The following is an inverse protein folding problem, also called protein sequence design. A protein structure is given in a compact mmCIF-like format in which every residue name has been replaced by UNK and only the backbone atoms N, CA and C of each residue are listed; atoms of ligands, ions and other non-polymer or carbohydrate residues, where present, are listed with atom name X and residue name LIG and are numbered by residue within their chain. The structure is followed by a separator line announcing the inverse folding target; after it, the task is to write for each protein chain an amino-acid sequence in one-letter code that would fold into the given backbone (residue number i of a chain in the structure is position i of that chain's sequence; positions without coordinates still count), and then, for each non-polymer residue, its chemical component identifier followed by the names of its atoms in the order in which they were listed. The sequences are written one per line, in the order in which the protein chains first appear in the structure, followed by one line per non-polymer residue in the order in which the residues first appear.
data_IF_698316109113
#
_entry.id   IF_698316109113
#
_cell.length_a   1.000
_cell.length_b   1.000
_cell.length_c   1.000
_cell.angle_alpha   90.00
_cell.angle_beta   90.00
_cell.angle_gamma   90.00
#
_symmetry.space_group_name_H-M   'P 1'
#
loop_
_entity.id
_entity.type
_entity.pdbx_description
1 polymer ?
#
# COMPACT_ATOMS: atom_id res chain seq x y z
N UNK A 1 1.02 18.75 61.93
CA UNK A 1 2.40 18.52 61.01
C UNK A 1 0.94 17.83 59.94
N UNK A 2 0.89 18.07 58.71
CA UNK A 2 -0.28 17.95 57.22
C UNK A 2 1.02 17.07 56.73
N UNK A 3 0.93 15.78 56.81
CA UNK A 3 1.36 14.93 55.31
C UNK A 3 0.42 15.03 53.98
N UNK A 4 1.48 16.25 53.33
CA UNK A 4 0.87 16.05 52.16
C UNK A 4 1.61 14.85 50.73
N UNK A 5 0.42 13.95 50.83
CA UNK A 5 0.66 12.73 49.64
C UNK A 5 0.38 13.49 47.88
N UNK A 6 1.57 13.17 47.79
CA UNK A 6 1.89 13.44 46.17
C UNK A 6 1.39 12.03 45.35
N UNK A 7 0.37 12.28 45.02
CA UNK A 7 -0.25 11.00 43.28
C UNK A 7 0.76 11.46 42.47
N UNK A 8 2.01 10.74 42.25
CA UNK A 8 2.25 10.81 40.57
C UNK A 8 1.37 9.45 39.79
N UNK A 9 0.43 10.76 38.62
CA UNK A 9 -0.11 9.51 37.74
C UNK A 9 1.03 9.49 37.01
N UNK A 10 1.56 7.75 36.51
CA UNK A 10 2.09 8.07 35.49
C UNK A 10 0.76 7.58 33.96
N UNK A 11 0.91 9.32 33.26
CA UNK A 11 0.06 8.61 31.92
C UNK A 11 1.36 7.91 31.20
N UNK A 12 0.37 6.34 31.06
CA UNK A 12 1.48 5.26 30.17
C UNK A 12 0.87 5.79 28.78
N UNK A 13 1.97 6.65 27.94
CA UNK A 13 1.73 6.92 26.40
C UNK A 13 2.07 5.79 25.67
N UNK A 14 1.17 4.88 25.34
CA UNK A 14 1.50 3.37 24.42
C UNK A 14 1.39 4.13 23.14
N UNK A 15 2.66 4.40 22.90
CA UNK A 15 3.14 4.61 21.45
C UNK A 15 2.71 3.41 21.03
N UNK A 16 1.82 3.15 20.10
CA UNK A 16 1.47 2.23 18.97
C UNK A 16 2.97 2.60 18.39
N UNK A 17 3.68 2.15 18.26
CA UNK A 17 4.71 1.76 17.28
C UNK A 17 3.84 1.43 16.22
N UNK A 18 4.07 2.03 14.88
CA UNK A 18 3.05 1.48 13.41
C UNK A 18 4.50 0.98 12.98
N UNK A 19 4.37 -0.67 13.22
CA UNK A 19 5.48 -0.95 12.78
C UNK A 19 5.14 -1.33 11.70
N UNK A 20 6.25 -1.45 10.50
CA UNK A 20 5.76 -2.00 8.94
C UNK A 20 5.28 -3.32 9.19
N UNK A 21 3.91 -3.77 9.45
CA UNK A 21 3.86 -5.03 9.50
C UNK A 21 3.57 -5.61 8.03
N UNK A 22 3.98 -7.15 8.07
CA UNK A 22 4.05 -7.14 6.66
C UNK A 22 2.60 -8.37 7.16
N UNK A 23 2.12 -8.67 6.08
CA UNK A 23 0.76 -9.23 6.18
C UNK A 23 1.14 -10.87 6.37
N UNK A 24 0.08 -11.37 7.12
CA UNK A 24 0.77 -12.92 7.54
C UNK A 24 0.65 -14.29 6.29
N UNK A 25 0.08 -13.39 5.05
CA UNK A 25 -0.27 -14.05 3.93
C UNK A 25 0.97 -14.01 3.04
N UNK A 26 2.04 -13.32 3.29
CA UNK A 26 3.12 -13.06 2.56
C UNK A 26 4.38 -13.44 3.30
N UNK A 27 5.81 -14.22 2.35
CA UNK A 27 7.09 -14.75 2.97
C UNK A 27 8.02 -13.44 2.87
N UNK A 28 8.90 -12.93 3.48
CA UNK A 28 9.91 -12.16 2.90
C UNK A 28 11.47 -13.25 2.59
N UNK A 29 11.40 -12.83 1.32
CA UNK A 29 12.34 -13.49 0.94
C UNK A 29 14.03 -12.74 1.07
N UNK A 30 14.04 -11.56 1.18
CA UNK A 30 14.90 -10.51 1.58
C UNK A 30 14.95 -9.62 2.13
N UNK A 31 15.79 -8.57 2.12
CA UNK A 31 15.61 -6.93 2.31
C UNK A 31 14.20 -6.36 1.68
N UNK A 32 14.16 -6.77 0.21
CA UNK A 32 13.55 -5.88 -1.10
C UNK A 32 12.89 -6.74 -1.66
N UNK A 33 12.47 -7.92 -1.31
CA UNK A 33 11.57 -8.97 -1.84
C UNK A 33 10.39 -9.65 -1.15
N UNK A 34 9.38 -9.40 -1.29
CA UNK A 34 8.21 -10.51 -0.19
C UNK A 34 7.50 -10.97 -1.51
N UNK A 35 7.18 -12.13 -1.14
CA UNK A 35 6.16 -13.17 -2.23
C UNK A 35 4.91 -13.42 -1.51
N UNK A 36 3.84 -13.54 -2.14
CA UNK A 36 2.46 -14.07 -1.44
C UNK A 36 2.37 -15.60 -1.77
N UNK A 37 1.54 -16.15 -0.97
CA UNK A 37 0.71 -17.11 -1.07
C UNK A 37 0.24 -17.65 -2.49
N UNK A 38 -0.16 -16.95 -3.47
CA UNK A 38 -0.55 -16.37 -4.48
C UNK A 38 0.01 -15.35 -5.19
N UNK A 39 0.01 -15.27 -6.58
CA UNK A 39 0.75 -14.47 -7.67
C UNK A 39 -0.12 -13.33 -7.58
N UNK A 40 0.19 -11.93 -7.27
CA UNK A 40 0.23 -11.01 -6.66
C UNK A 40 -1.00 -9.81 -7.88
N UNK A 41 0.07 -10.47 -9.36
CA UNK A 41 -1.24 -10.03 -10.64
C UNK A 41 -2.02 -10.77 -10.97
N UNK A 42 -1.58 -11.78 -10.93
CA UNK A 42 -3.06 -13.41 -11.60
C UNK A 42 -3.39 -13.66 -10.61
N UNK A 43 -3.46 -14.05 -9.61
CA UNK A 43 -3.61 -15.23 -8.83
C UNK A 43 -5.23 -14.78 -7.98
N UNK A 44 -5.85 -13.51 -7.81
CA UNK A 44 -6.51 -12.70 -7.23
C UNK A 44 -7.87 -12.19 -8.51
N UNK A 45 -8.74 -12.45 -8.03
CA UNK A 45 -9.48 -11.41 -9.30
C UNK A 45 -9.78 -9.93 -9.25
N UNK A 46 -10.09 -8.98 -9.99
CA UNK A 46 -9.79 -8.25 -9.94
C UNK A 46 -11.15 -7.04 -8.80
N UNK A 47 -12.68 -8.13 -9.70
CA UNK A 47 -13.85 -7.14 -8.97
C UNK A 47 -14.03 -9.06 -8.33
N UNK A 48 -14.66 -8.51 -7.18
CA UNK A 48 -15.86 -9.22 -6.56
C UNK A 48 -17.31 -8.96 -6.72
N UNK A 49 -17.71 -7.59 -6.64
CA UNK A 49 -18.73 -7.05 -7.36
C UNK A 49 -18.59 -6.08 -8.62
N UNK A 50 -19.82 -5.70 -9.05
CA UNK A 50 -19.60 -4.45 -10.11
C UNK A 50 -18.96 -3.03 -9.18
N UNK A 51 -18.82 -3.21 -7.16
CA UNK A 51 -18.40 -1.95 -7.10
C UNK A 51 -17.42 -2.70 -5.71
N UNK A 52 -16.74 -3.92 -6.11
CA UNK A 52 -15.48 -4.09 -5.06
C UNK A 52 -15.10 -4.89 -5.68
N UNK A 53 -13.68 -4.64 -5.46
CA UNK A 53 -12.38 -4.99 -5.88
C UNK A 53 -11.57 -5.32 -4.87
N UNK A 54 -10.20 -6.37 -5.67
CA UNK A 54 -9.18 -6.99 -4.66
C UNK A 54 -8.42 -5.74 -4.90
N UNK A 55 -7.34 -5.32 -3.70
CA UNK A 55 -6.53 -4.24 -3.87
C UNK A 55 -5.23 -4.89 -2.84
N UNK A 56 -3.98 -4.81 -3.62
CA UNK A 56 -2.49 -5.29 -3.23
C UNK A 56 -2.45 -4.68 -2.24
N UNK A 57 -1.99 -4.23 -0.88
CA UNK A 57 -1.26 -3.27 -0.49
C UNK A 57 0.60 -3.22 -0.75
N UNK A 58 0.85 -2.34 -1.38
CA UNK A 58 2.06 -2.01 -1.74
C UNK A 58 3.03 -1.27 -0.76
N UNK A 59 2.33 -0.04 -0.43
CA UNK A 59 2.64 0.96 0.37
C UNK A 59 1.46 0.87 1.68
N UNK A 60 2.00 0.90 3.03
CA UNK A 60 0.93 0.94 3.96
C UNK A 60 0.79 2.27 4.19
N UNK A 61 -0.44 3.20 4.89
CA UNK A 61 -0.55 4.25 5.33
C UNK A 61 0.72 5.22 6.29
N UNK A 62 1.22 6.09 6.65
CA UNK A 62 2.28 6.27 7.36
C UNK A 62 3.65 5.31 6.88
N UNK A 63 3.84 5.05 5.81
CA UNK A 63 5.40 4.83 5.51
C UNK A 63 5.46 5.56 3.86
N UNK A 64 7.08 5.53 3.85
CA UNK A 64 7.51 6.46 2.78
C UNK A 64 8.14 5.36 1.92
N UNK A 65 8.44 4.28 2.29
CA UNK A 65 9.15 3.01 1.46
C UNK A 65 8.27 2.49 0.31
N UNK A 66 8.67 3.00 -1.27
CA UNK A 66 8.19 2.78 -2.10
C UNK A 66 8.45 1.25 -2.79
N UNK A 67 7.60 0.65 -2.38
CA UNK A 67 7.11 -0.80 -3.03
C UNK A 67 5.70 -1.29 -3.79
N UNK A 68 6.42 -2.18 -5.37
CA UNK A 68 5.08 -1.86 -6.16
C UNK A 68 5.42 -3.62 -6.36
N UNK A 69 4.22 -4.26 -6.82
CA UNK A 69 4.37 -5.15 -7.36
C UNK A 69 5.10 -5.41 -8.81
N UNK A 70 5.74 -6.57 -8.74
CA UNK A 70 6.91 -6.77 -9.99
C UNK A 70 6.39 -7.14 -11.57
N UNK A 71 6.09 -6.69 -12.19
CA UNK A 71 5.58 -7.25 -13.46
C UNK A 71 6.41 -8.42 -14.05
N UNK A 72 7.34 -8.64 -13.74
CA UNK A 72 7.89 -10.08 -13.61
C UNK A 72 8.04 -11.38 -13.87
N UNK A 73 7.18 -11.58 -12.09
CA UNK A 73 6.90 -12.51 -11.40
C UNK A 73 5.64 -12.29 -10.25
N UNK A 74 5.14 -10.74 -10.28
CA UNK A 74 3.82 -11.01 -9.39
C UNK A 74 4.54 -10.87 -7.89
N UNK A 75 5.95 -10.64 -7.78
CA UNK A 75 6.02 -10.50 -6.19
C UNK A 75 6.03 -9.21 -5.89
N UNK A 76 5.92 -8.65 -4.56
CA UNK A 76 6.31 -7.09 -4.28
C UNK A 76 7.72 -7.08 -3.81
N UNK A 77 7.97 -5.74 -4.94
CA UNK A 77 9.56 -5.41 -4.52
C UNK A 77 9.47 -4.12 -4.18
N UNK A 78 10.70 -3.62 -3.35
CA UNK A 78 11.20 -2.30 -3.11
C UNK A 78 11.54 -2.02 -4.40
N UNK A 79 11.28 -0.59 -4.46
CA UNK A 79 11.54 0.09 -5.92
C UNK A 79 13.14 0.86 -5.73
N UNK A 80 13.74 0.45 -6.36
CA UNK A 80 15.20 1.36 -6.57
C UNK A 80 15.62 2.76 -7.36
N UNK A 81 15.85 3.52 -6.88
CA UNK A 81 16.55 4.71 -7.60
C UNK A 81 17.79 5.20 -7.61
N UNK A 82 18.93 5.24 -8.32
CA UNK A 82 19.85 5.60 -8.89
C UNK A 82 20.62 4.61 -7.74
N UNK A 83 20.22 3.39 -7.98
CA UNK A 83 21.11 2.19 -6.89
C UNK A 83 20.59 1.92 -5.07
N UNK A 84 20.12 3.12 -4.66
CA UNK A 84 19.44 3.21 -3.38
C UNK A 84 17.85 2.78 -3.45
N UNK A 85 17.41 2.17 -2.20
CA UNK A 85 15.77 2.05 -1.97
C UNK A 85 15.45 3.17 -2.26
N UNK A 86 14.33 3.04 -2.96
CA UNK A 86 13.39 4.41 -3.10
C UNK A 86 12.73 4.62 -1.93
N UNK A 87 12.95 6.02 -1.29
CA UNK A 87 12.09 6.67 -0.24
C UNK A 87 11.74 7.81 -0.66
N UNK A 88 10.11 8.12 -0.54
CA UNK A 88 9.37 9.22 -0.65
C UNK A 88 9.75 10.52 0.37
N UNK A 89 10.80 11.06 0.04
CA UNK A 89 11.29 12.36 0.86
C UNK A 89 10.02 13.40 1.37
N UNK A 90 9.08 13.59 0.54
CA UNK A 90 8.20 14.73 0.90
C UNK A 90 7.13 14.31 2.33
N UNK A 91 6.27 13.81 2.09
CA UNK A 91 5.54 12.95 3.35
C UNK A 91 5.04 11.76 2.51
N UNK A 92 5.23 10.93 4.12
CA UNK A 92 5.08 9.30 3.89
C UNK A 92 3.30 9.44 2.97
N UNK A 93 2.96 8.08 2.66
CA UNK A 93 1.75 8.53 2.36
C UNK A 93 0.34 8.12 3.03
N UNK A 94 -0.45 9.26 2.98
CA UNK A 94 -1.58 9.10 3.74
C UNK A 94 -2.48 8.36 3.99
N UNK A 95 -2.70 7.55 3.01
CA UNK A 95 -3.44 6.64 2.51
C UNK A 95 -2.93 5.03 2.85
N UNK A 96 -3.23 4.19 2.74
CA UNK A 96 -2.86 2.72 2.16
C UNK A 96 -3.09 2.94 0.67
N UNK A 97 -2.28 2.29 -0.21
CA UNK A 97 -1.73 2.77 -1.75
C UNK A 97 -1.29 0.99 -1.87
N UNK A 98 -1.61 0.90 -3.50
CA UNK A 98 -1.48 -0.31 -3.96
C UNK A 98 -2.18 -0.83 -5.25
N UNK A 99 -2.13 -1.57 -6.01
CA UNK A 99 -3.02 -2.37 -7.29
C UNK A 99 -3.90 -2.86 -6.97
N UNK A 100 -4.99 -2.98 -8.54
CA UNK A 100 -6.26 -3.61 -8.11
C UNK A 100 -5.31 -5.32 -9.55
N UNK A 101 -5.80 -5.92 -9.01
CA UNK A 101 -4.81 -7.19 -9.84
C UNK A 101 -5.65 -7.62 -11.25
N UNK A 102 -4.91 -8.27 -12.02
CA UNK A 102 -5.38 -7.90 -13.07
C UNK A 102 -5.65 -7.52 -14.00
N UNK A 103 -4.91 -5.80 -14.00
CA UNK A 103 -5.59 -4.72 -14.81
C UNK A 103 -4.48 -4.52 -15.10
N UNK A 104 -4.66 -3.08 -16.17
CA UNK A 104 -3.57 -2.39 -17.11
C UNK A 104 -3.73 -0.97 -17.11
N UNK A 105 -3.33 -0.29 -16.77
CA UNK A 105 -3.33 1.24 -17.70
C UNK A 105 -2.47 1.34 -19.35
N UNK A 106 -3.26 1.04 -20.13
CA UNK A 106 -2.98 0.18 -21.76
C UNK A 106 -1.89 1.72 -22.22
N UNK A 107 -0.81 1.56 -22.82
CA UNK A 107 0.11 2.53 -23.44
C UNK A 107 -0.60 3.27 -24.26
N UNK A 108 -1.05 2.71 -25.20
CA UNK A 108 -2.30 2.73 -26.49
C UNK A 108 -3.87 4.56 -25.60
N UNK A 109 -4.21 4.03 -24.45
CA UNK A 109 -4.62 5.32 -23.68
C UNK A 109 -4.36 6.28 -23.14
N UNK A 110 -2.80 6.38 -23.11
CA UNK A 110 -1.54 6.98 -22.67
C UNK A 110 -1.26 6.68 -20.88
N UNK A 111 -1.80 5.48 -20.74
CA UNK A 111 -1.05 4.87 -19.36
C UNK A 111 0.33 4.64 -19.83
N UNK A 112 0.93 3.54 -18.70
CA UNK A 112 1.52 3.53 -18.13
C UNK A 112 2.95 1.91 -18.69
N UNK A 113 1.43 1.12 -18.82
CA UNK A 113 1.17 -0.05 -18.99
C UNK A 113 1.65 -0.79 -17.41
N UNK A 114 0.96 -0.12 -16.19
CA UNK A 114 1.22 -0.81 -15.23
C UNK A 114 -0.11 -1.06 -14.55
N UNK A 115 -0.33 -2.05 -13.75
CA UNK A 115 -1.67 -2.18 -12.66
C UNK A 115 -2.33 -0.31 -12.59
N UNK A 116 -3.57 -0.77 -12.49
CA UNK A 116 -4.40 0.39 -12.03
C UNK A 116 -4.33 0.38 -10.70
N UNK A 117 -4.31 1.47 -10.17
CA UNK A 117 -3.60 1.84 -8.83
C UNK A 117 -4.97 2.33 -8.14
N UNK A 118 -4.81 2.01 -6.65
CA UNK A 118 -6.05 2.27 -6.24
C UNK A 118 -5.20 2.46 -4.31
N UNK A 119 -6.02 3.38 -3.95
CA UNK A 119 -6.08 3.92 -2.58
C UNK A 119 -6.93 3.82 -1.53
N UNK A 120 -6.70 3.02 -0.85
CA UNK A 120 -7.54 2.14 0.08
C UNK A 120 -7.82 3.17 1.59
N UNK A 121 -9.00 4.00 1.52
CA UNK A 121 -9.16 5.14 2.79
C UNK A 121 -9.56 4.04 4.12
N UNK A 122 -8.68 4.89 5.28
CA UNK A 122 -8.70 3.71 6.83
C UNK A 122 -7.96 3.63 7.97
N UNK A 123 -8.02 2.90 8.57
CA UNK A 123 -6.48 2.50 9.22
C UNK A 123 -5.29 2.03 8.46
N UNK A 124 -4.14 1.77 8.45
CA UNK A 124 -2.88 1.17 8.06
C UNK A 124 -3.38 -0.19 7.78
N UNK A 125 -2.59 -0.79 6.85
CA UNK A 125 -3.05 -1.91 6.59
C UNK A 125 -1.30 -3.04 6.38
N UNK A 126 -1.15 -3.94 6.50
CA UNK A 126 0.05 -4.43 6.23
C UNK A 126 0.35 -4.71 5.09
N UNK A 127 1.83 -4.66 4.63
CA UNK A 127 2.22 -4.38 3.16
C UNK A 127 2.06 -6.21 2.97
N UNK A 128 1.35 -6.47 1.53
CA UNK A 128 1.31 -7.63 1.02
C UNK A 128 0.02 -8.30 1.46
N UNK A 129 -0.74 -7.21 1.97
CA UNK A 129 -2.56 -7.77 2.64
C UNK A 129 -3.44 -7.31 0.95
N UNK A 130 -4.07 -8.42 0.45
CA UNK A 130 -5.28 -7.99 -0.53
C UNK A 130 -6.37 -8.12 0.68
N UNK A 131 -6.98 -6.94 0.05
CA UNK A 131 -8.55 -6.93 0.52
C UNK A 131 -9.14 -6.56 -0.17
N UNK A 132 -10.44 -6.57 0.14
CA UNK A 132 -11.39 -6.32 -0.60
C UNK A 132 -12.13 -5.33 -0.37
N UNK A 133 -11.92 -4.07 -1.64
CA UNK A 133 -12.40 -2.54 -0.87
C UNK A 133 -13.64 -2.29 -1.56
N UNK A 134 -14.16 -1.36 -1.59
CA UNK A 134 -15.38 -1.11 -1.86
C UNK A 134 -15.12 0.51 -2.77
N UNK A 135 -15.41 0.35 -4.19
CA UNK A 135 -14.94 1.77 -4.89
C UNK A 135 -16.07 2.72 -4.70
N UNK A 136 -15.12 4.03 -4.26
CA UNK A 136 -16.07 5.50 -4.07
C UNK A 136 -16.06 5.89 -5.78
N UNK A 137 -14.78 6.12 -5.86
CA UNK A 137 -14.74 7.32 -7.14
C UNK A 137 -13.23 7.18 -8.06
N UNK A 138 -13.10 7.61 -8.66
CA UNK A 138 -11.63 7.55 -9.67
C UNK A 138 -11.17 9.12 -9.05
N UNK A 139 -9.68 9.76 -8.93
CA UNK A 139 -9.01 10.99 -8.95
C UNK A 139 -8.06 10.44 -10.26
N UNK A 140 -8.64 11.87 -11.91
CA UNK A 140 -8.06 11.44 -12.76
C UNK A 140 -6.37 12.37 -12.13
N UNK A 141 -5.64 11.66 -12.26
CA UNK A 141 -4.14 12.10 -12.55
C UNK A 141 -3.46 12.12 -14.20
N UNK A 142 -2.36 12.94 -14.13
CA UNK A 142 -1.27 12.96 -14.98
C UNK A 142 -0.04 13.01 -14.91
N UNK A 143 0.89 12.32 -14.77
CA UNK A 143 2.28 12.34 -14.71
C UNK A 143 3.03 12.24 -15.37
N UNK A 144 3.72 13.17 -15.78
CA UNK A 144 5.12 13.44 -16.85
C UNK A 144 4.55 12.99 -17.89
N UNK A 145 3.03 13.29 -18.31
CA UNK A 145 2.19 13.06 -19.52
C UNK A 145 1.55 11.68 -19.91
N UNK A 146 1.96 11.06 -18.75
CA UNK A 146 1.33 9.84 -18.65
C UNK A 146 -0.14 9.50 -17.90
N UNK A 147 -1.06 9.15 -18.43
CA UNK A 147 -2.66 8.78 -17.20
C UNK A 147 -2.29 7.59 -16.13
N UNK A 148 -2.31 8.77 -15.00
CA UNK A 148 -2.02 7.97 -13.61
C UNK A 148 -3.42 7.82 -12.72
N UNK A 149 -4.37 8.02 -12.99
CA UNK A 149 -5.47 7.44 -12.56
C UNK A 149 -5.89 6.28 -11.65
N UNK A 150 -6.08 7.06 -10.20
CA UNK A 150 -6.18 6.63 -8.77
C UNK A 150 -7.64 6.14 -8.70
N UNK A 151 -7.62 5.04 -8.55
CA UNK A 151 -9.03 4.01 -7.37
C UNK A 151 -8.95 4.45 -6.74
N UNK A 152 -10.18 5.10 -5.85
CA UNK A 152 -10.41 5.30 -4.25
C UNK A 152 -11.19 4.14 -3.94
N UNK A 153 -10.79 3.99 -2.50
CA UNK A 153 -11.68 2.75 -2.38
C UNK A 153 -11.80 2.95 -0.44
N UNK A 154 -12.85 2.03 0.13
CA UNK A 154 -12.62 1.92 1.38
C UNK A 154 -13.18 0.41 1.51
#
# INVERSE_FOLDING_TARGET
MIKVLFFIIFFVFNFNSYSNEISSQVTKVDEFKIVGKKNFLFDYKNFITPLTVNVVIEIPKNTSEKWEVSKLDGSLEHEFFMGEPRIINYLPYPMNYGMIPRTVMPLQLGGDGDPVDAIVLGDALPRGEVVEAKVLGLIKMNDMGEVDDKVITV
#
